data_IF_661862247011
#
_entry.id   IF_661862247011
#
_cell.length_a   1.000
_cell.length_b   1.000
_cell.length_c   1.000
_cell.angle_alpha   90.00
_cell.angle_beta   90.00
_cell.angle_gamma   90.00
#
_symmetry.space_group_name_H-M   'P 1'
#
loop_
_entity.id
_entity.type
_entity.pdbx_description
1 polymer ?
#
# COMPACT_ATOMS: atom_id res chain seq x y z
N UNK A 1 -6.43 0.33 32.11
CA UNK A 1 -6.45 -0.46 31.11
C UNK A 1 -6.94 0.33 29.82
N UNK A 2 -8.06 1.20 30.37
CA UNK A 2 -7.94 2.24 29.17
C UNK A 2 -6.76 3.21 28.60
N UNK A 3 -6.06 3.55 29.80
CA UNK A 3 -4.55 4.38 29.42
C UNK A 3 -3.70 3.57 28.77
N UNK A 4 -3.54 2.13 28.72
CA UNK A 4 -2.90 1.27 27.70
C UNK A 4 -3.64 0.78 26.54
N UNK A 5 -4.90 0.72 26.23
CA UNK A 5 -5.55 0.85 25.15
C UNK A 5 -4.92 2.09 24.09
N UNK A 6 -4.96 2.68 24.93
CA UNK A 6 -4.89 4.13 24.37
C UNK A 6 -3.65 4.35 23.53
N UNK A 7 -2.67 4.46 24.39
CA UNK A 7 -1.48 4.08 24.22
C UNK A 7 -1.03 3.09 23.34
N UNK A 8 -0.88 2.04 22.98
CA UNK A 8 -1.33 0.95 21.42
C UNK A 8 -2.25 1.64 20.70
N UNK A 9 -3.41 2.11 20.61
CA UNK A 9 -3.88 2.40 19.71
C UNK A 9 -2.96 4.09 18.84
N UNK A 10 -2.43 4.90 19.64
CA UNK A 10 -1.60 5.92 19.24
C UNK A 10 -0.13 5.52 18.70
N UNK A 11 0.07 4.69 19.45
CA UNK A 11 1.86 3.89 18.51
C UNK A 11 1.42 2.95 17.43
N UNK A 12 0.32 2.47 17.17
CA UNK A 12 -0.76 1.63 15.79
C UNK A 12 -0.78 2.78 14.87
N UNK A 13 -1.71 3.92 15.12
CA UNK A 13 -1.73 5.12 14.09
C UNK A 13 -0.27 5.43 13.86
N UNK A 14 0.83 6.06 14.58
CA UNK A 14 1.95 6.44 14.20
C UNK A 14 2.33 5.36 13.32
N UNK A 15 2.63 4.39 13.77
CA UNK A 15 3.31 3.41 12.92
C UNK A 15 3.00 3.04 11.49
N UNK A 16 1.30 3.23 11.13
CA UNK A 16 0.50 3.68 9.96
C UNK A 16 1.04 4.62 9.23
N UNK A 17 1.02 5.60 9.37
CA UNK A 17 1.66 6.91 9.50
C UNK A 17 3.11 7.02 8.79
N UNK A 18 3.89 6.15 9.84
CA UNK A 18 5.80 6.30 8.96
C UNK A 18 5.34 4.97 7.60
N UNK A 19 4.78 4.04 7.86
CA UNK A 19 4.54 3.05 7.09
C UNK A 19 3.93 3.90 5.57
N UNK A 20 2.84 4.79 5.75
CA UNK A 20 2.43 5.42 4.39
C UNK A 20 3.39 6.25 3.55
N UNK A 21 3.72 7.23 4.54
CA UNK A 21 4.90 8.10 4.23
C UNK A 21 6.08 7.11 3.74
N UNK A 22 6.41 6.56 4.39
CA UNK A 22 7.64 5.60 3.74
C UNK A 22 7.16 4.76 2.17
N UNK A 23 6.02 3.90 2.28
CA UNK A 23 5.60 3.45 0.76
C UNK A 23 5.58 4.65 -0.06
N UNK A 24 4.91 6.05 0.19
CA UNK A 24 4.77 6.78 -0.74
C UNK A 24 6.01 7.15 -1.14
N UNK A 25 6.91 7.54 -0.58
CA UNK A 25 8.37 7.74 -1.00
C UNK A 25 9.07 6.73 -1.84
N UNK A 26 8.78 5.55 -1.52
CA UNK A 26 9.32 4.36 -2.48
C UNK A 26 9.09 4.67 -3.62
N UNK A 27 7.87 5.18 -4.46
CA UNK A 27 7.81 5.41 -5.61
C UNK A 27 8.71 6.81 -6.22
N UNK A 28 9.07 7.34 -5.58
CA UNK A 28 9.62 8.82 -6.21
C UNK A 28 11.12 8.51 -5.83
N UNK A 29 11.55 7.38 -5.29
CA UNK A 29 13.15 7.24 -5.18
C UNK A 29 13.23 6.02 -5.95
N UNK A 30 12.28 5.22 -6.71
CA UNK A 30 12.38 4.66 -7.42
C UNK A 30 13.08 5.34 -9.12
N UNK A 31 14.66 4.49 -9.18
CA UNK A 31 14.91 5.66 -10.59
C UNK A 31 13.79 5.44 -11.93
N UNK A 32 13.37 6.58 -12.57
CA UNK A 32 12.78 6.54 -13.34
C UNK A 32 11.20 7.39 -13.72
N UNK A 33 10.85 7.94 -14.59
CA UNK A 33 9.81 8.54 -14.19
C UNK A 33 8.27 7.81 -14.61
N UNK A 34 7.41 7.64 -13.78
CA UNK A 34 6.42 6.96 -13.13
C UNK A 34 5.34 7.44 -14.77
N UNK A 35 5.36 8.69 -14.99
CA UNK A 35 4.39 8.51 -16.36
C UNK A 35 5.00 7.54 -18.10
N UNK A 36 6.51 8.35 -18.04
CA UNK A 36 7.12 7.29 -18.65
C UNK A 36 7.36 5.63 -18.83
N UNK A 37 7.32 5.38 -17.63
CA UNK A 37 6.68 3.94 -17.58
C UNK A 37 5.95 3.33 -17.94
N UNK A 38 4.53 3.97 -17.38
CA UNK A 38 3.10 3.62 -17.41
C UNK A 38 2.80 3.79 -18.98
N UNK A 39 3.31 4.31 -19.87
CA UNK A 39 2.96 4.78 -21.46
C UNK A 39 3.80 4.31 -22.09
N UNK A 40 4.93 4.06 -21.42
CA UNK A 40 6.02 3.16 -22.42
C UNK A 40 7.19 4.17 -23.09
N UNK A 41 8.74 3.78 -23.63
CA UNK A 41 9.09 4.99 -24.01
C UNK A 41 8.97 5.43 -25.35
N UNK A 42 8.02 4.84 -26.23
CA UNK A 42 7.46 5.10 -27.22
C UNK A 42 6.12 6.36 -27.38
N UNK A 43 6.17 6.68 -26.10
CA UNK A 43 4.98 7.87 -26.27
C UNK A 43 5.49 9.35 -26.46
N UNK A 44 4.97 10.00 -26.85
CA UNK A 44 5.14 11.20 -27.03
C UNK A 44 5.40 12.20 -26.06
N UNK A 45 6.41 13.57 -25.84
CA UNK A 45 6.55 13.81 -24.74
C UNK A 45 5.19 14.80 -24.14
N UNK A 46 4.23 15.19 -25.18
CA UNK A 46 3.07 15.32 -25.09
C UNK A 46 2.26 14.40 -24.40
N UNK A 47 1.86 13.33 -24.55
CA UNK A 47 1.15 12.38 -24.01
C UNK A 47 1.98 12.40 -22.77
N UNK A 48 3.29 12.49 -22.24
CA UNK A 48 3.60 12.05 -21.15
C UNK A 48 3.48 13.29 -20.28
N UNK A 49 3.53 14.41 -20.74
CA UNK A 49 3.91 15.69 -20.08
C UNK A 49 1.74 15.77 -19.46
N UNK A 50 1.28 15.68 -20.20
CA UNK A 50 -0.79 15.74 -20.11
C UNK A 50 -0.75 14.23 -18.72
N UNK A 51 -0.33 12.78 -19.07
CA UNK A 51 -0.32 12.31 -17.88
C UNK A 51 0.28 12.64 -16.65
N UNK A 52 1.62 13.23 -16.43
CA UNK A 52 2.14 14.12 -15.73
C UNK A 52 0.83 14.55 -14.44
N UNK A 53 0.45 15.67 -15.38
CA UNK A 53 -0.71 16.55 -14.74
C UNK A 53 -1.77 15.53 -14.26
N UNK A 54 -2.26 14.56 -14.88
CA UNK A 54 -2.94 13.48 -14.26
C UNK A 54 -3.03 13.05 -13.30
N UNK A 55 -1.28 12.55 -13.00
CA UNK A 55 -1.41 12.13 -11.84
C UNK A 55 -0.60 12.96 -10.90
N UNK A 56 -1.01 13.91 -11.31
CA UNK A 56 -0.68 14.98 -9.91
C UNK A 56 0.98 15.38 -9.60
N UNK A 57 1.90 14.99 -10.51
CA UNK A 57 3.17 14.46 -10.07
C UNK A 57 4.10 16.24 -10.40
N UNK A 58 3.69 17.08 -10.99
CA UNK A 58 3.86 18.01 -11.24
C UNK A 58 3.44 19.05 -10.06
N UNK A 59 3.20 18.91 -8.92
CA UNK A 59 2.60 18.90 -7.61
C UNK A 59 3.80 19.19 -6.47
N UNK A 60 3.64 19.79 -5.56
CA UNK A 60 5.00 19.45 -4.66
C UNK A 60 4.76 18.23 -3.81
N UNK A 61 5.42 17.63 -3.53
CA UNK A 61 5.61 16.20 -2.91
C UNK A 61 4.16 16.10 -1.50
N UNK A 62 4.04 17.57 -1.10
CA UNK A 62 3.23 16.97 0.17
C UNK A 62 1.81 17.28 -0.26
N UNK A 63 1.84 18.31 -1.31
CA UNK A 63 0.64 18.00 -1.89
C UNK A 63 -0.10 16.72 -2.69
N UNK A 64 0.90 16.01 -3.42
CA UNK A 64 0.88 14.83 -4.07
C UNK A 64 0.40 13.84 -2.74
N UNK A 65 1.75 14.01 -1.30
CA UNK A 65 0.92 12.73 -0.59
C UNK A 65 -0.65 13.11 0.11
N UNK A 66 -1.07 14.14 0.38
CA UNK A 66 -1.77 14.97 0.95
C UNK A 66 -2.97 14.51 -0.20
N UNK A 67 -3.29 14.44 -1.54
CA UNK A 67 -4.45 14.02 -2.42
C UNK A 67 -4.57 12.52 -2.22
N UNK A 68 -3.23 11.71 -2.18
CA UNK A 68 -3.00 10.49 -2.02
C UNK A 68 -3.91 9.89 -1.12
N UNK A 69 -3.87 10.39 0.28
CA UNK A 69 -4.21 10.10 1.31
C UNK A 69 -5.73 10.68 0.94
N UNK A 70 -6.24 11.67 0.88
CA UNK A 70 -7.58 11.70 0.57
C UNK A 70 -8.22 11.20 -0.36
N UNK A 71 -7.66 10.35 -1.66
CA UNK A 71 -7.97 9.52 -2.41
C UNK A 71 -8.40 8.17 -1.79
N UNK A 72 -7.41 7.87 -0.99
CA UNK A 72 -8.02 6.45 0.09
C UNK A 72 -8.76 6.60 0.95
N UNK A 73 -9.30 7.58 1.70
CA UNK A 73 -10.35 7.68 2.46
C UNK A 73 -11.79 8.00 1.62
N UNK A 74 -11.61 8.28 0.00
CA UNK A 74 -12.70 7.89 -0.68
C UNK A 74 -12.67 6.59 -1.64
N UNK A 75 -11.88 5.91 -1.06
CA UNK A 75 -11.80 4.85 -1.51
C UNK A 75 -10.74 4.58 -3.26
N UNK A 76 -10.36 5.27 -3.35
CA UNK A 76 -9.31 5.57 -4.39
C UNK A 76 -8.13 4.85 -4.01
N UNK A 77 -7.78 4.30 -4.51
CA UNK A 77 -6.30 3.46 -4.24
C UNK A 77 -5.58 3.63 -5.78
N UNK A 78 -5.73 4.31 -6.43
CA UNK A 78 -5.19 4.66 -7.50
C UNK A 78 -4.99 3.62 -8.58
N UNK A 79 -4.19 3.88 -9.82
CA UNK A 79 -3.96 3.27 -10.25
C UNK A 79 -2.54 2.63 -10.65
N UNK A 80 -2.45 0.99 -11.16
CA UNK A 80 -1.01 0.48 -10.98
C UNK A 80 -0.78 1.00 -12.79
N UNK A 81 0.76 1.47 -12.03
CA UNK A 81 1.31 2.10 -13.20
C UNK A 81 2.03 0.81 -14.13
N UNK A 82 1.97 -0.61 -13.90
CA UNK A 82 2.38 -1.66 -14.34
C UNK A 82 1.39 -2.50 -14.94
N UNK A 83 0.04 -2.11 -14.45
CA UNK A 83 -1.00 -2.84 -15.22
C UNK A 83 -2.03 -2.15 -16.26
N UNK A 84 -1.92 -0.59 -16.24
CA UNK A 84 -2.86 0.35 -16.29
C UNK A 84 -4.26 0.12 -15.87
N UNK A 85 -4.54 -0.57 -14.50
CA UNK A 85 -6.01 -0.83 -14.17
C UNK A 85 -5.93 -0.13 -12.85
N UNK A 86 -7.38 0.28 -12.14
CA UNK A 86 -7.63 0.33 -10.47
C UNK A 86 -6.86 -1.03 -9.83
N UNK A 87 -5.97 0.21 -8.79
CA UNK A 87 -5.50 -1.24 -7.61
C UNK A 87 -6.73 -1.85 -6.99
N UNK A 88 -7.37 -1.40 -7.36
CA UNK A 88 -8.96 -2.55 -6.05
C UNK A 88 -9.44 -2.73 -6.82
N UNK A 89 -9.27 -2.90 -8.19
CA UNK A 89 -9.67 -4.55 -9.39
C UNK A 89 -8.66 -5.45 -8.87
N UNK A 90 -6.93 -5.17 -8.82
CA UNK A 90 -6.11 -5.72 -8.75
C UNK A 90 -6.18 -6.62 -7.49
N UNK A 91 -6.37 -6.17 -6.34
CA UNK A 91 -6.77 -6.12 -5.03
C UNK A 91 -7.81 -6.95 -4.62
N UNK A 92 -8.96 -6.58 -5.49
CA UNK A 92 -9.85 -7.47 -5.07
C UNK A 92 -9.91 -8.99 -6.02
N UNK A 93 -9.01 -9.05 -6.56
CA UNK A 93 -8.25 -10.69 -7.66
C UNK A 93 -7.54 -11.37 -6.63
N UNK A 94 -6.22 -10.72 -6.09
CA UNK A 94 -5.21 -11.36 -5.30
C UNK A 94 -5.39 -11.40 -3.86
N UNK A 95 -6.32 -10.15 -3.04
CA UNK A 95 -6.92 -10.78 -1.84
C UNK A 95 -7.15 -12.40 -1.56
N UNK A 96 -8.55 -12.64 -2.41
CA UNK A 96 -8.89 -13.93 -1.64
C UNK A 96 -8.03 -15.00 -2.07
N UNK A 97 -6.71 -15.49 -3.27
CA UNK A 97 -5.73 -15.56 -3.04
C UNK A 97 -4.73 -16.13 -1.99
N UNK A 98 -4.43 -15.04 -1.32
CA UNK A 98 -4.01 -14.67 -0.53
C UNK A 98 -4.28 -15.40 0.96
N UNK A 99 -6.02 -15.20 0.98
CA UNK A 99 -6.47 -15.29 2.48
C UNK A 99 -6.26 -16.53 2.27
N UNK A 100 -7.18 -17.38 0.95
CA UNK A 100 -7.03 -18.41 0.91
C UNK A 100 -6.03 -19.65 1.30
N UNK A 101 -4.76 -19.19 1.19
CA UNK A 101 -3.29 -19.52 1.40
C UNK A 101 -3.16 -19.19 2.98
N UNK A 102 -2.70 -18.25 3.12
CA UNK A 102 -3.05 -17.31 4.88
C UNK A 102 -3.63 -17.80 5.73
N UNK A 103 -5.01 -17.70 5.57
CA UNK A 103 -5.86 -18.59 6.64
C UNK A 103 -5.79 -19.73 7.03
N UNK A 104 -5.95 -20.76 5.87
CA UNK A 104 -5.10 -22.44 6.60
C UNK A 104 -3.90 -22.41 7.31
N UNK A 105 -2.83 -21.73 6.71
CA UNK A 105 -1.98 -21.67 7.38
C UNK A 105 -1.80 -20.75 9.12
N UNK A 106 -2.34 -19.94 9.24
CA UNK A 106 -2.89 -19.38 10.62
C UNK A 106 -3.79 -20.56 11.09
N UNK A 107 -4.70 -20.76 10.99
CA UNK A 107 -5.44 -22.24 11.64
C UNK A 107 -4.99 -23.21 11.84
N UNK A 108 -3.83 -23.46 11.78
CA UNK A 108 -2.97 -24.70 11.54
C UNK A 108 -1.61 -24.19 12.67
N UNK A 109 -0.82 -22.58 12.50
CA UNK A 109 0.31 -22.36 13.09
C UNK A 109 -0.36 -21.97 14.66
N UNK A 110 -1.75 -21.27 14.77
CA UNK A 110 -1.52 -20.96 16.15
C UNK A 110 -1.64 -22.11 17.02
N UNK A 111 -2.65 -23.47 16.58
CA UNK A 111 -2.88 -24.06 17.88
C UNK A 111 -1.34 -25.02 17.94
N UNK A 112 -0.44 -25.33 16.71
CA UNK A 112 0.73 -25.80 16.77
C UNK A 112 1.43 -25.30 17.91
N UNK A 113 1.63 -23.54 17.70
CA UNK A 113 2.43 -22.65 18.79
C UNK A 113 2.00 -22.90 19.87
N UNK A 114 0.68 -23.49 20.38
CA UNK A 114 0.38 -23.54 21.37
C UNK A 114 0.54 -24.23 22.46
N UNK A 115 0.29 -25.76 21.39
CA UNK A 115 0.90 -27.05 21.90
C UNK A 115 2.40 -27.07 22.09
N UNK A 116 3.36 -26.71 20.90
CA UNK A 116 4.65 -26.60 21.66
C UNK A 116 5.03 -25.47 22.58
N UNK A 117 4.40 -24.33 22.82
CA UNK A 117 4.80 -23.73 23.89
C UNK A 117 4.23 -24.04 25.28
N UNK A 118 3.11 -24.65 25.43
CA UNK A 118 3.00 -25.70 26.29
C UNK A 118 3.87 -26.89 26.87
N UNK A 119 4.38 -27.57 25.71
CA UNK A 119 5.42 -28.77 25.89
C UNK A 119 6.50 -27.90 26.57
N UNK A 120 6.95 -27.42 25.93
CA UNK A 120 8.36 -26.63 26.62
C UNK A 120 8.12 -25.94 27.96
N UNK A 121 7.02 -25.44 28.29
CA UNK A 121 6.45 -24.82 29.69
C UNK A 121 6.84 -26.09 31.02
N UNK A 122 6.64 -27.16 30.30
CA UNK A 122 6.69 -28.24 31.66
C UNK A 122 7.47 -28.78 31.59
#
# INVERSE_FOLDING_TARGET
>A
MKKYVAKRLAISVLLIFIISVFSFMLIHILPGDPARLALGYEASEADVQAYRVELHLDKPLVTQYVLWIKGLFQGDFGRSILYNRPNLDILAERLPRTLGIGLPALLISIPLGILVGVICAV
#
